data_IF_969110568727
#
_entry.id   IF_969110568727
#
_cell.length_a   1.000
_cell.length_b   1.000
_cell.length_c   1.000
_cell.angle_alpha   90.00
_cell.angle_beta   90.00
_cell.angle_gamma   90.00
#
_symmetry.space_group_name_H-M   'P 1'
#
loop_
_entity.id
_entity.type
_entity.pdbx_description
1 polymer ?
#
# COMPACT_ATOMS: atom_id res chain seq x y z
N UNK A 1 -44.04 -27.26 31.22
CA UNK A 1 -43.10 -28.11 30.28
C UNK A 1 -42.36 -27.82 29.05
N UNK A 2 -43.57 -27.26 28.00
CA UNK A 2 -43.82 -26.62 26.84
C UNK A 2 -42.77 -24.90 26.79
N UNK A 3 -42.99 -23.91 27.60
CA UNK A 3 -41.92 -22.97 27.41
C UNK A 3 -40.52 -23.01 27.72
N UNK A 4 -40.37 -23.84 28.76
CA UNK A 4 -38.46 -23.89 28.57
C UNK A 4 -38.17 -24.72 27.40
N UNK A 5 -38.91 -25.23 26.38
CA UNK A 5 -38.53 -25.93 25.23
C UNK A 5 -38.47 -24.97 24.42
N UNK A 6 -39.17 -24.47 24.23
CA UNK A 6 -39.78 -23.30 23.08
C UNK A 6 -38.56 -22.13 23.92
N UNK A 7 -37.65 -21.98 24.29
CA UNK A 7 -36.58 -20.87 25.11
C UNK A 7 -35.46 -21.41 24.35
N UNK A 8 -35.50 -23.36 24.89
CA UNK A 8 -34.07 -23.74 24.45
C UNK A 8 -33.89 -23.97 22.62
N UNK A 9 -34.97 -23.99 21.91
CA UNK A 9 -35.13 -23.46 20.84
C UNK A 9 -35.05 -22.39 19.92
N UNK A 10 -35.40 -21.13 20.99
CA UNK A 10 -35.25 -20.06 20.03
C UNK A 10 -33.57 -19.48 20.71
N UNK A 11 -32.58 -20.02 21.41
CA UNK A 11 -31.78 -19.78 21.87
C UNK A 11 -30.72 -20.63 21.15
N UNK A 12 -31.20 -21.83 20.52
CA UNK A 12 -30.35 -22.60 19.61
C UNK A 12 -30.21 -21.96 18.11
N UNK A 13 -31.10 -20.60 18.24
CA UNK A 13 -31.40 -20.43 16.33
C UNK A 13 -31.10 -18.75 16.72
N UNK A 14 -30.03 -19.02 17.44
CA UNK A 14 -29.13 -16.95 17.24
C UNK A 14 -28.55 -17.07 15.94
N UNK A 15 -28.82 -16.42 15.20
CA UNK A 15 -28.35 -16.37 13.19
C UNK A 15 -26.90 -16.14 13.84
N UNK A 16 -25.78 -17.00 12.70
CA UNK A 16 -24.50 -17.27 12.91
C UNK A 16 -23.79 -15.53 12.67
N UNK A 17 -22.81 -15.17 13.24
CA UNK A 17 -22.33 -13.69 12.97
C UNK A 17 -22.13 -13.40 11.76
N UNK A 18 -22.56 -12.49 10.87
CA UNK A 18 -22.30 -11.91 9.23
C UNK A 18 -20.87 -12.10 9.34
N UNK A 19 -20.25 -12.52 8.52
CA UNK A 19 -18.84 -12.37 8.24
C UNK A 19 -18.86 -11.04 6.84
N UNK A 20 -17.84 -10.41 6.40
CA UNK A 20 -17.75 -9.93 5.18
C UNK A 20 -16.83 -10.79 4.63
N UNK A 21 -17.57 -10.85 3.26
CA UNK A 21 -17.49 -11.53 1.97
C UNK A 21 -16.63 -10.66 1.37
N UNK A 22 -15.36 -11.36 1.32
CA UNK A 22 -14.08 -10.44 0.56
C UNK A 22 -13.27 -11.14 0.73
N UNK A 23 -11.83 -10.84 -0.18
CA UNK A 23 -10.70 -11.51 0.32
C UNK A 23 -9.99 -11.36 1.10
N UNK A 24 -9.00 -12.17 1.88
CA UNK A 24 -8.65 -12.32 3.31
C UNK A 24 -7.09 -10.82 2.40
N UNK A 25 -7.82 -9.78 3.63
CA UNK A 25 -7.06 -8.96 3.53
C UNK A 25 -5.13 -8.59 3.51
N UNK A 26 -5.17 -9.48 4.43
CA UNK A 26 -3.68 -10.21 4.91
C UNK A 26 -2.74 -10.51 3.81
N UNK A 27 -3.97 -11.46 2.92
CA UNK A 27 -3.29 -12.26 1.62
C UNK A 27 -2.66 -11.12 0.86
N UNK A 28 -3.61 -10.34 0.65
CA UNK A 28 -3.40 -9.08 -0.41
C UNK A 28 -2.69 -8.55 -0.28
N UNK A 29 -1.98 -7.95 1.00
CA UNK A 29 -1.43 -7.16 1.94
C UNK A 29 0.40 -7.61 1.40
N UNK A 30 0.41 -8.90 2.07
CA UNK A 30 1.33 -10.16 0.92
C UNK A 30 1.78 -9.88 0.06
N UNK A 31 0.99 -10.32 -0.47
CA UNK A 31 1.10 -10.31 -2.32
C UNK A 31 1.40 -8.95 -2.72
N UNK A 32 1.03 -8.33 -2.42
CA UNK A 32 1.47 -6.81 -2.82
C UNK A 32 3.10 -6.64 -2.10
N UNK A 33 3.16 -6.85 -0.93
CA UNK A 33 4.41 -6.41 -0.53
C UNK A 33 5.78 -7.45 -0.89
N UNK A 34 5.30 -8.58 -1.39
CA UNK A 34 6.54 -9.67 -1.64
C UNK A 34 6.31 -9.56 -3.03
N UNK A 35 5.65 -9.02 -3.97
CA UNK A 35 5.56 -8.64 -5.68
C UNK A 35 6.67 -7.31 -5.65
N UNK A 36 6.48 -6.09 -4.90
CA UNK A 36 7.13 -5.08 -5.23
C UNK A 36 8.65 -5.71 -4.28
N UNK A 37 8.85 -5.70 -2.94
CA UNK A 37 10.27 -6.28 -3.10
C UNK A 37 11.43 -7.56 -3.57
N UNK A 38 10.40 -8.07 -4.09
CA UNK A 38 10.96 -9.08 -5.14
C UNK A 38 11.05 -8.14 -6.45
N UNK A 39 10.52 -7.58 -6.83
CA UNK A 39 10.54 -5.91 -7.96
C UNK A 39 11.69 -5.69 -7.60
N UNK A 40 12.44 -4.89 -6.87
CA UNK A 40 13.14 -4.33 -5.92
C UNK A 40 15.07 -5.21 -5.87
N UNK A 41 14.39 -6.30 -5.96
CA UNK A 41 15.99 -7.33 -5.60
C UNK A 41 16.76 -7.08 -6.65
N UNK A 42 16.41 -7.15 -8.10
CA UNK A 42 17.47 -7.11 -9.31
C UNK A 42 18.08 -5.73 -9.46
N UNK A 43 17.30 -4.72 -8.94
CA UNK A 43 18.16 -3.38 -9.13
C UNK A 43 18.37 -2.85 -7.87
N UNK A 44 18.56 -3.57 -6.64
CA UNK A 44 19.43 -2.96 -5.57
C UNK A 44 20.92 -3.92 -5.30
N UNK A 45 21.24 -3.48 -4.47
CA UNK A 45 22.41 -3.78 -3.91
C UNK A 45 22.44 -5.80 -3.61
N UNK A 46 21.35 -6.52 -3.73
CA UNK A 46 21.17 -7.72 -3.85
C UNK A 46 21.07 -8.23 -4.95
N UNK A 47 20.69 -7.71 -6.40
CA UNK A 47 20.95 -8.17 -7.71
C UNK A 47 22.52 -7.47 -7.54
N UNK A 48 23.29 -7.41 -7.44
CA UNK A 48 24.80 -6.88 -8.25
C UNK A 48 25.18 -5.44 -8.90
N UNK A 49 25.85 -4.90 -8.91
CA UNK A 49 26.25 -3.68 -9.63
C UNK A 49 26.36 -3.76 -11.21
N UNK A 50 25.89 -2.33 -11.36
CA UNK A 50 25.41 -1.18 -10.86
C UNK A 50 24.22 -1.45 -10.25
N UNK A 51 23.67 -0.55 -9.42
CA UNK A 51 22.81 -0.25 -8.78
C UNK A 51 21.44 0.70 -9.19
N UNK A 52 20.87 0.69 -9.01
CA UNK A 52 19.37 1.63 -9.78
C UNK A 52 19.99 3.50 -8.77
N UNK A 53 20.25 4.19 -10.01
CA UNK A 53 20.77 5.39 -10.01
C UNK A 53 19.89 6.45 -8.72
N UNK A 54 20.29 6.77 -7.90
CA UNK A 54 19.65 8.14 -7.50
C UNK A 54 19.72 9.59 -8.49
N UNK A 55 18.41 10.25 -7.99
CA UNK A 55 18.27 11.41 -8.71
C UNK A 55 19.26 12.54 -9.02
N UNK A 56 20.28 12.34 -7.60
CA UNK A 56 21.06 13.31 -7.97
C UNK A 56 22.68 12.65 -8.45
N UNK A 57 22.16 11.46 -9.11
CA UNK A 57 23.20 11.15 -10.26
C UNK A 57 23.31 11.67 -11.36
N UNK A 58 24.88 11.47 -12.36
CA UNK A 58 25.09 12.11 -13.64
C UNK A 58 23.81 11.78 -14.53
N UNK A 59 23.61 12.25 -15.37
CA UNK A 59 22.41 11.62 -16.80
C UNK A 59 23.21 10.22 -17.37
N UNK A 60 24.83 10.36 -17.36
CA UNK A 60 25.68 9.79 -17.90
C UNK A 60 25.24 8.33 -16.84
N UNK A 61 26.05 8.43 -15.57
CA UNK A 61 25.30 7.54 -14.73
C UNK A 61 24.10 6.22 -14.77
N UNK A 62 22.98 7.90 -15.24
CA UNK A 62 21.68 6.87 -15.35
C UNK A 62 21.89 6.10 -16.61
N UNK A 63 22.76 6.72 -17.99
CA UNK A 63 22.60 5.84 -18.91
C UNK A 63 23.10 4.90 -18.59
N UNK A 64 24.32 4.48 -18.25
CA UNK A 64 25.53 3.27 -18.71
C UNK A 64 24.45 2.27 -17.48
N UNK A 65 23.47 2.44 -16.11
CA UNK A 65 22.65 1.82 -15.73
C UNK A 65 21.75 1.04 -16.54
N UNK A 66 20.82 1.71 -17.59
CA UNK A 66 19.85 1.18 -17.79
C UNK A 66 20.30 0.46 -19.48
N UNK A 67 21.73 0.71 -19.58
CA UNK A 67 22.00 -0.16 -20.70
C UNK A 67 22.94 -0.95 -20.32
N UNK A 68 23.97 -1.36 -19.20
CA UNK A 68 24.21 -2.51 -18.36
C UNK A 68 22.88 -3.40 -17.97
N UNK A 69 21.95 -3.33 -17.46
CA UNK A 69 20.60 -3.96 -16.87
C UNK A 69 19.46 -3.44 -17.30
N UNK A 70 19.46 -3.76 -18.61
CA UNK A 70 17.77 -3.76 -19.02
C UNK A 70 17.46 -4.79 -18.71
N UNK A 71 17.32 -5.85 -18.86
CA UNK A 71 16.73 -7.21 -18.34
C UNK A 71 16.06 -6.81 -16.65
N UNK A 72 17.18 -6.71 -15.51
CA UNK A 72 17.30 -6.56 -14.13
C UNK A 72 15.49 -5.62 -13.44
N UNK A 73 15.68 -4.36 -15.08
CA UNK A 73 15.04 -3.21 -15.00
C UNK A 73 13.48 -3.87 -15.59
N UNK A 74 13.48 -4.64 -16.76
CA UNK A 74 12.26 -5.28 -17.21
C UNK A 74 11.20 -6.35 -16.17
N UNK A 75 12.26 -6.63 -15.30
CA UNK A 75 11.91 -7.65 -14.22
C UNK A 75 11.18 -6.99 -13.24
N UNK A 76 12.62 -5.52 -12.61
CA UNK A 76 11.54 -4.77 -11.28
C UNK A 76 10.19 -3.95 -11.77
N UNK A 77 10.02 -3.52 -13.44
CA UNK A 77 8.86 -2.80 -13.82
C UNK A 77 7.71 -3.98 -13.72
N UNK A 78 7.91 -5.17 -14.35
CA UNK A 78 6.63 -6.26 -14.47
C UNK A 78 6.21 -6.67 -12.75
N UNK A 79 7.73 -6.71 -12.06
CA UNK A 79 6.99 -7.45 -10.87
C UNK A 79 6.30 -6.20 -9.79
N UNK A 80 6.65 -5.00 -10.53
CA UNK A 80 5.81 -3.61 -9.57
C UNK A 80 4.81 -3.08 -10.26
N UNK A 81 4.33 -3.16 -11.58
CA UNK A 81 3.33 -3.49 -12.62
C UNK A 81 2.55 -4.61 -11.17
N UNK A 82 2.88 -5.58 -11.03
CA UNK A 82 1.95 -6.59 -11.07
C UNK A 82 1.35 -6.59 -9.33
N UNK A 83 2.51 -6.31 -9.26
CA UNK A 83 2.25 -5.72 -6.81
C UNK A 83 1.11 -4.62 -7.20
N UNK A 84 0.90 -3.39 -7.95
CA UNK A 84 -0.28 -2.34 -7.93
C UNK A 84 -1.75 -3.71 -7.94
N UNK A 85 -1.99 -4.82 -9.05
CA UNK A 85 -2.81 -5.66 -8.72
C UNK A 85 -3.65 -5.93 -7.19
N UNK A 86 -2.98 -6.61 -6.62
CA UNK A 86 -3.24 -6.83 -4.95
C UNK A 86 -3.41 -5.66 -4.13
N UNK A 87 -2.62 -3.99 -4.19
CA UNK A 87 -2.96 -3.25 -3.19
C UNK A 87 -4.22 -2.55 -4.15
N UNK A 88 -4.46 -2.55 -5.50
CA UNK A 88 -6.16 -1.84 -5.68
C UNK A 88 -6.94 -3.11 -5.23
N UNK A 89 -6.88 -4.17 -5.21
CA UNK A 89 -8.09 -5.31 -4.48
C UNK A 89 -7.95 -5.16 -2.99
N UNK A 90 -6.96 -5.18 -1.95
CA UNK A 90 -6.54 -4.67 -0.92
C UNK A 90 -7.27 -3.58 -0.29
N UNK A 91 -7.24 -2.14 -0.96
CA UNK A 91 -7.73 -1.01 -1.40
C UNK A 91 -9.06 -1.03 -0.89
N UNK A 92 -10.20 -1.90 -2.06
CA UNK A 92 -11.51 -2.20 -2.06
C UNK A 92 -12.02 -3.18 -1.29
N UNK A 93 -11.43 -3.82 -0.97
CA UNK A 93 -11.94 -4.52 0.47
C UNK A 93 -11.38 -4.29 1.57
N UNK A 94 -10.73 -3.67 2.11
CA UNK A 94 -10.62 -2.75 3.17
C UNK A 94 -11.65 -1.81 3.27
N UNK A 95 -12.14 -0.92 2.34
CA UNK A 95 -13.03 -0.04 2.17
C UNK A 95 -14.23 -0.64 2.51
N UNK A 96 -14.34 -1.72 1.86
CA UNK A 96 -15.89 -2.91 1.97
C UNK A 96 -15.93 -3.25 3.66
N UNK A 97 -14.73 -3.77 4.15
CA UNK A 97 -14.45 -4.40 5.36
C UNK A 97 -15.30 -3.34 6.66
N UNK A 98 -14.53 -1.68 6.32
CA UNK A 98 -14.78 -0.88 7.36
C UNK A 98 -16.02 -0.61 7.41
N UNK A 99 -16.92 -0.48 5.72
CA UNK A 99 -18.65 -0.06 5.48
C UNK A 99 -19.27 -1.07 6.11
N UNK A 100 -18.78 -2.44 6.12
CA UNK A 100 -19.74 -3.80 6.95
C UNK A 100 -19.34 -3.72 8.26
N UNK A 101 -18.66 -2.92 8.51
CA UNK A 101 -18.09 -3.01 10.05
C UNK A 101 -19.33 -1.44 10.69
N UNK A 102 -19.23 -0.81 10.20
CA UNK A 102 -20.60 0.42 10.29
C UNK A 102 -19.42 1.45 10.29
N UNK A 103 -18.46 1.55 9.73
CA UNK A 103 -17.97 3.37 9.36
C UNK A 103 -18.60 3.58 8.28
N UNK A 104 -19.37 4.68 8.74
CA UNK A 104 -19.86 6.22 7.75
C UNK A 104 -19.18 7.11 7.54
N UNK A 105 -17.56 7.30 8.23
CA UNK A 105 -17.33 8.42 7.66
C UNK A 105 -16.62 8.73 6.45
N UNK A 106 -16.05 9.99 6.02
CA UNK A 106 -15.74 10.54 4.50
C UNK A 106 -13.98 9.59 4.66
N UNK A 107 -13.57 9.17 5.83
CA UNK A 107 -12.21 8.42 5.46
C UNK A 107 -12.40 7.26 5.08
N UNK A 108 -13.57 6.63 4.92
CA UNK A 108 -13.41 5.34 4.05
C UNK A 108 -13.60 5.92 1.98
N UNK A 109 -14.19 6.84 1.95
CA UNK A 109 -14.33 7.48 0.64
C UNK A 109 -12.61 8.12 0.31
N UNK A 110 -11.72 8.55 0.99
CA UNK A 110 -9.90 9.12 1.38
C UNK A 110 -9.98 7.77 1.05
N UNK A 111 -9.81 7.27 1.42
CA UNK A 111 -8.74 5.50 1.53
C UNK A 111 -9.00 5.08 -0.07
N UNK A 112 -10.09 5.01 -0.33
CA UNK A 112 -10.30 4.51 -2.04
C UNK A 112 -9.72 5.12 -3.03
N UNK A 113 -10.12 6.96 -2.63
CA UNK A 113 -9.52 7.86 -3.70
C UNK A 113 -7.84 7.13 -3.87
N UNK A 114 -7.26 7.19 -2.41
CA UNK A 114 -5.86 7.45 -1.93
C UNK A 114 -5.10 5.96 -2.63
N UNK A 115 -5.75 4.76 -2.19
CA UNK A 115 -5.41 3.49 -2.61
C UNK A 115 -5.82 3.33 -4.14
N UNK A 116 -6.69 3.61 -4.70
CA UNK A 116 -6.55 3.50 -6.09
C UNK A 116 -5.57 4.46 -6.56
N UNK A 117 -5.20 5.44 -6.53
CA UNK A 117 -4.75 6.51 -7.27
C UNK A 117 -2.93 5.93 -6.79
N UNK A 118 -2.88 5.59 -5.66
CA UNK A 118 -1.44 5.34 -5.67
C UNK A 118 -1.08 3.62 -6.68
N UNK A 119 -2.20 2.56 -6.51
CA UNK A 119 -1.78 1.78 -7.52
C UNK A 119 -1.63 2.24 -9.76
N UNK A 120 -2.48 3.37 -9.16
CA UNK A 120 -2.93 3.68 -10.71
C UNK A 120 -0.92 4.26 -11.19
N UNK A 121 -0.84 4.94 -10.03
CA UNK A 121 1.00 5.95 -9.86
C UNK A 121 1.92 5.09 -10.28
N UNK A 122 1.86 3.65 -9.60
CA UNK A 122 2.49 2.66 -9.26
C UNK A 122 2.77 1.69 -10.62
N UNK A 123 1.61 1.31 -11.15
CA UNK A 123 1.50 1.42 -12.58
C UNK A 123 2.15 1.95 -13.89
N UNK A 124 1.96 3.38 -13.33
CA UNK A 124 2.67 4.34 -14.52
C UNK A 124 4.08 4.43 -14.86
N UNK A 125 4.63 4.44 -12.85
CA UNK A 125 6.33 4.41 -12.70
C UNK A 125 6.64 3.13 -13.55
N UNK A 126 5.89 1.92 -13.52
CA UNK A 126 6.31 0.70 -13.79
C UNK A 126 6.62 0.81 -15.25
N UNK A 127 5.62 0.93 -16.42
CA UNK A 127 5.19 1.26 -17.55
C UNK A 127 6.49 2.56 -18.37
N UNK A 128 6.75 3.41 -17.31
CA UNK A 128 8.02 4.61 -17.54
C UNK A 128 9.36 3.46 -17.54
N UNK A 129 9.21 2.96 -16.49
CA UNK A 129 10.57 1.90 -16.13
C UNK A 129 10.94 0.49 -17.24
N UNK A 130 9.68 -0.02 -17.87
CA UNK A 130 9.38 -0.50 -18.88
C UNK A 130 10.15 -0.22 -20.15
N UNK A 131 9.98 1.18 -20.58
CA UNK A 131 9.78 1.48 -21.54
C UNK A 131 11.77 1.89 -21.66
N UNK A 132 12.16 2.43 -20.38
CA UNK A 132 13.51 2.44 -20.39
C UNK A 132 14.51 1.89 -20.56
N UNK A 133 13.79 0.52 -20.34
CA UNK A 133 14.84 -0.81 -20.87
C UNK A 133 14.53 -1.56 -22.06
N UNK A 134 13.89 -0.84 -22.97
CA UNK A 134 13.69 -1.18 -24.33
C UNK A 134 14.82 -0.83 -25.22
N UNK A 135 15.36 -1.74 -26.22
CA UNK A 135 16.02 -1.22 -27.33
C UNK A 135 16.45 0.08 -28.10
N UNK A 136 17.98 0.88 -27.68
CA UNK A 136 17.55 2.23 -27.98
C UNK A 136 16.93 3.35 -27.28
N UNK A 137 16.56 3.21 -26.08
CA UNK A 137 15.76 4.41 -25.28
C UNK A 137 17.01 4.76 -24.72
N UNK A 138 17.94 3.91 -24.04
CA UNK A 138 18.89 4.23 -22.94
C UNK A 138 20.18 5.04 -23.15
N UNK A 139 20.32 4.95 -25.31
CA UNK A 139 21.37 5.24 -26.00
C UNK A 139 20.96 7.17 -26.54
N UNK A 140 19.29 7.12 -25.98
CA UNK A 140 18.88 8.59 -25.99
C UNK A 140 18.92 9.62 -24.97
N UNK A 141 20.25 10.01 -24.68
CA UNK A 141 19.88 10.89 -23.09
C UNK A 141 18.66 11.72 -23.01
N UNK A 142 18.20 12.19 -23.63
CA UNK A 142 17.24 13.23 -23.47
C UNK A 142 15.58 12.55 -23.19
N UNK A 143 15.57 11.73 -23.96
CA UNK A 143 14.36 10.55 -23.72
C UNK A 143 14.48 10.37 -22.35
N UNK A 144 15.47 9.18 -22.52
CA UNK A 144 15.96 8.44 -21.22
C UNK A 144 15.54 9.34 -19.67
N UNK A 145 16.27 10.68 -20.00
CA UNK A 145 15.97 11.61 -18.55
C UNK A 145 14.81 11.69 -18.51
N UNK A 146 14.11 12.22 -19.25
CA UNK A 146 12.32 12.86 -19.05
C UNK A 146 11.42 11.47 -18.67
N UNK A 147 12.11 10.23 -19.28
CA UNK A 147 11.41 9.12 -18.39
C UNK A 147 11.66 8.64 -17.25
N UNK A 148 12.82 8.89 -16.76
CA UNK A 148 13.72 8.60 -15.50
C UNK A 148 12.66 9.45 -14.34
N UNK A 149 12.81 11.26 -14.92
CA UNK A 149 12.29 12.09 -13.58
C UNK A 149 10.61 11.58 -13.79
N UNK A 150 10.08 11.49 -14.90
CA UNK A 150 8.38 10.84 -14.65
C UNK A 150 8.39 9.24 -14.03
N UNK A 151 9.24 8.89 -14.00
CA UNK A 151 9.43 7.48 -12.86
C UNK A 151 9.80 7.59 -11.47
N UNK A 152 10.16 8.93 -11.28
CA UNK A 152 10.80 9.18 -9.64
C UNK A 152 9.40 10.22 -9.54
N UNK A 153 8.54 11.08 -10.55
CA UNK A 153 7.61 11.65 -10.13
C UNK A 153 6.39 10.93 -9.34
N UNK A 154 6.38 9.67 -10.74
CA UNK A 154 5.20 8.68 -10.32
C UNK A 154 5.22 7.47 -9.44
N UNK A 155 6.28 7.40 -9.28
CA UNK A 155 6.77 6.36 -8.17
C UNK A 155 7.39 6.82 -6.57
N UNK A 156 7.73 8.39 -6.48
CA UNK A 156 7.38 9.48 -5.55
C UNK A 156 6.43 9.60 -4.58
N UNK A 157 6.13 11.13 -4.98
CA UNK A 157 5.23 11.47 -4.41
C UNK A 157 3.84 11.29 -4.80
N UNK A 158 4.19 10.75 -6.25
CA UNK A 158 2.60 10.32 -7.22
C UNK A 158 2.33 8.90 -6.39
N UNK A 159 3.14 8.26 -5.82
CA UNK A 159 2.87 7.11 -4.39
C UNK A 159 2.40 7.32 -3.44
N UNK A 160 3.55 8.37 -2.61
CA UNK A 160 3.25 8.29 -1.50
C UNK A 160 2.22 9.36 -0.75
N UNK A 161 2.10 9.97 -1.70
CA UNK A 161 1.22 10.91 -0.81
C UNK A 161 -0.20 10.31 -1.20
N UNK A 162 -0.80 9.96 -1.84
CA UNK A 162 -1.92 8.89 -2.09
C UNK A 162 -2.07 7.52 -1.12
N UNK A 163 -0.94 7.28 -1.15
CA UNK A 163 -0.43 5.93 -0.24
C UNK A 163 -0.72 6.51 1.33
N UNK A 164 -0.26 7.59 1.93
CA UNK A 164 -1.16 8.34 2.99
C UNK A 164 -2.25 8.29 3.03
N UNK A 165 -3.19 9.05 2.07
CA UNK A 165 -4.39 8.97 2.35
C UNK A 165 -5.19 8.02 2.39
N UNK A 166 -4.99 6.36 1.97
CA UNK A 166 -4.90 5.56 1.96
C UNK A 166 -4.78 5.39 3.38
N UNK A 167 -3.69 5.23 4.19
CA UNK A 167 -3.24 4.77 5.30
C UNK A 167 -4.10 5.80 6.50
N UNK A 168 -4.23 6.93 6.14
CA UNK A 168 -5.24 8.00 7.13
C UNK A 168 -6.54 7.49 7.25
N UNK A 169 -7.31 7.67 5.86
CA UNK A 169 -8.70 7.23 5.42
C UNK A 169 -9.06 5.76 6.27
N UNK A 170 -8.32 4.70 6.28
CA UNK A 170 -8.35 3.82 7.10
C UNK A 170 -8.42 3.77 8.24
N UNK A 171 -6.89 4.39 9.17
CA UNK A 171 -6.41 4.29 10.05
C UNK A 171 -7.10 5.40 10.93
N UNK A 172 -7.86 6.35 10.97
CA UNK A 172 -8.36 7.43 11.56
C UNK A 172 -9.92 6.77 11.93
N UNK A 173 -10.65 6.27 10.92
CA UNK A 173 -12.29 6.02 11.03
C UNK A 173 -11.68 4.22 12.29
N UNK A 174 -11.03 3.07 12.12
CA UNK A 174 -10.53 2.06 12.68
C UNK A 174 -10.20 2.77 13.95
N UNK A 175 -9.37 3.51 14.37
CA UNK A 175 -9.05 4.19 15.41
C UNK A 175 -9.97 4.65 16.31
N UNK A 176 -10.79 5.49 15.97
CA UNK A 176 -12.56 6.24 16.55
C UNK A 176 -13.48 5.16 16.71
N UNK A 177 -13.48 3.35 16.24
CA UNK A 177 -14.29 2.70 16.30
C UNK A 177 -13.53 1.50 17.54
N UNK A 178 -12.00 1.55 17.65
CA UNK A 178 -11.09 0.69 18.22
C UNK A 178 -11.37 -0.46 17.75
N UNK A 179 -10.94 -0.39 16.41
CA UNK A 179 -11.13 -1.65 15.80
C UNK A 179 -9.85 -2.44 15.40
N UNK A 180 -8.65 -1.42 15.83
CA UNK A 180 -7.32 -1.94 15.91
C UNK A 180 -6.51 -1.49 16.99
N UNK A 181 -5.17 -1.96 17.16
CA UNK A 181 -4.45 -1.92 18.15
C UNK A 181 -3.78 -0.32 18.26
N UNK A 182 -3.71 0.20 19.33
CA UNK A 182 -3.09 1.53 19.33
C UNK A 182 -1.69 1.87 18.52
N UNK A 183 -0.81 0.53 18.91
CA UNK A 183 0.22 1.01 17.82
C UNK A 183 0.38 0.56 16.94
N UNK A 184 -0.77 0.15 16.06
CA UNK A 184 -0.95 0.11 14.28
C UNK A 184 -1.56 1.37 13.86
N UNK A 185 -2.42 2.09 14.93
CA UNK A 185 -2.60 3.75 14.74
C UNK A 185 -2.16 4.18 14.41
N UNK A 186 -0.65 4.18 15.86
CA UNK A 186 0.31 5.02 15.55
C UNK A 186 1.52 4.94 14.58
N UNK A 187 1.53 4.03 14.13
CA UNK A 187 1.99 3.74 13.32
C UNK A 187 1.69 4.60 11.87
N UNK A 188 0.52 4.00 11.25
CA UNK A 188 -0.67 4.43 10.54
C UNK A 188 -0.47 5.97 10.30
N UNK A 189 -0.88 6.33 11.67
CA UNK A 189 -0.94 8.44 11.69
C UNK A 189 0.92 8.55 11.23
N UNK A 190 1.72 7.97 11.74
CA UNK A 190 3.41 8.00 11.19
C UNK A 190 3.15 7.87 9.58
N UNK A 191 3.16 6.78 8.64
CA UNK A 191 2.99 6.69 7.81
C UNK A 191 2.32 7.79 6.66
N UNK A 192 1.30 8.17 7.71
CA UNK A 192 0.58 9.11 6.37
C UNK A 192 1.27 10.33 6.78
N UNK A 193 1.69 10.92 7.82
CA UNK A 193 2.24 11.92 7.96
C UNK A 193 3.48 12.17 7.05
N UNK A 194 4.15 11.14 6.74
CA UNK A 194 5.55 10.87 6.18
C UNK A 194 4.65 11.15 4.81
N UNK A 195 3.90 9.95 3.99
CA UNK A 195 3.36 9.99 2.57
C UNK A 195 2.81 11.50 2.38
N UNK A 196 1.70 12.07 3.36
CA UNK A 196 1.86 13.35 2.96
C UNK A 196 2.64 14.71 3.15
N UNK A 197 3.79 14.50 3.42
CA UNK A 197 4.91 15.44 3.29
C UNK A 197 5.57 14.91 2.42
N UNK A 198 5.49 14.21 1.89
CA UNK A 198 6.74 13.28 0.84
C UNK A 198 6.40 14.75 -0.41
N UNK A 199 5.60 15.27 -0.72
CA UNK A 199 5.84 15.59 -1.69
C UNK A 199 6.77 17.16 -2.32
N UNK A 200 6.68 17.50 -0.44
CA UNK A 200 7.73 18.75 -0.30
C UNK A 200 9.13 18.41 -0.95
N UNK A 201 9.63 17.38 -1.30
CA UNK A 201 10.79 16.75 -2.01
C UNK A 201 10.69 17.65 -3.31
N UNK A 202 9.96 17.90 -4.02
CA UNK A 202 9.68 18.17 -5.16
C UNK A 202 9.98 19.71 -5.39
N UNK A 203 10.29 20.44 -3.90
CA UNK A 203 10.68 21.61 -3.92
C UNK A 203 12.31 21.80 -3.08
N UNK A 204 12.42 20.83 -1.89
CA UNK A 204 13.02 20.61 -0.83
C UNK A 204 13.99 18.97 -1.36
N UNK A 205 14.53 19.24 -1.98
CA UNK A 205 15.53 17.92 -2.17
C UNK A 205 15.90 17.02 -0.62
N UNK A 206 16.12 17.49 -0.44
CA UNK A 206 16.79 16.84 1.33
C UNK A 206 15.37 16.12 2.01
N UNK A 207 13.97 16.17 1.58
CA UNK A 207 12.34 15.66 2.49
C UNK A 207 12.86 14.54 1.45
N UNK A 208 13.58 14.08 0.24
CA UNK A 208 13.05 12.89 -0.56
C UNK A 208 13.26 11.58 0.50
N UNK A 209 13.73 11.18 1.32
CA UNK A 209 13.58 10.42 2.15
C UNK A 209 12.36 9.60 3.15
N UNK A 210 11.47 10.60 2.87
CA UNK A 210 9.98 10.92 3.29
C UNK A 210 9.48 9.76 2.59
N UNK A 211 10.06 9.77 0.86
CA UNK A 211 9.03 8.56 0.09
C UNK A 211 9.56 7.46 0.09
N UNK A 212 10.81 6.64 0.63
CA UNK A 212 11.24 5.45 1.13
C UNK A 212 10.93 5.24 2.80
N UNK A 213 10.03 6.13 3.82
CA UNK A 213 10.25 6.05 5.08
C UNK A 213 8.68 5.70 5.21
N UNK A 214 7.68 6.41 4.07
CA UNK A 214 6.49 6.13 4.20
C UNK A 214 6.31 4.64 3.48
N UNK A 215 6.86 4.58 2.55
CA UNK A 215 6.67 2.83 1.83
C UNK A 215 7.03 1.89 2.31
N UNK A 216 8.61 1.91 2.85
CA UNK A 216 8.83 1.07 3.98
C UNK A 216 7.93 0.62 4.95
N UNK A 217 7.86 1.68 5.83
CA UNK A 217 6.98 1.47 7.37
C UNK A 217 5.31 1.17 6.85
N UNK A 218 5.17 1.33 5.74
CA UNK A 218 3.93 1.45 4.92
C UNK A 218 3.56 -0.39 4.66
N UNK A 219 4.12 -1.08 4.41
CA UNK A 219 4.70 -2.59 3.64
C UNK A 219 3.55 -3.19 5.60
N UNK A 220 4.66 -2.55 6.76
CA UNK A 220 4.15 -3.17 7.98
C UNK A 220 3.19 -2.79 8.20
N UNK A 221 2.82 -1.57 8.50
CA UNK A 221 1.47 -1.48 8.74
C UNK A 221 0.26 -1.81 7.49
N UNK A 222 0.28 -2.22 6.36
CA UNK A 222 -0.80 -2.86 5.33
C UNK A 222 -0.94 -4.26 5.58
N UNK A 223 0.12 -5.00 6.21
CA UNK A 223 0.01 -6.43 6.69
C UNK A 223 -0.74 -6.28 8.25
N UNK A 224 -0.27 -5.65 9.02
CA UNK A 224 -0.29 -4.91 10.25
C UNK A 224 -2.07 -5.08 10.04
N UNK A 225 -2.56 -4.27 9.39
CA UNK A 225 -3.81 -4.10 9.53
C UNK A 225 -4.67 -5.17 9.14
N UNK A 226 -4.07 -5.63 8.08
CA UNK A 226 -4.74 -6.90 7.52
C UNK A 226 -5.15 -7.87 8.15
N UNK A 227 -4.12 -8.57 8.72
CA UNK A 227 -4.38 -9.25 9.93
C UNK A 227 -5.52 -8.72 11.69
N UNK A 228 -5.04 -7.64 11.60
CA UNK A 228 -5.82 -7.01 12.92
C UNK A 228 -7.49 -6.80 12.65
N UNK A 229 -7.79 -6.39 11.36
CA UNK A 229 -8.95 -5.95 11.46
C UNK A 229 -10.23 -6.73 11.51
N UNK A 230 -10.87 -6.63 12.07
CA UNK A 230 -12.18 -7.87 12.58
C UNK A 230 -12.95 -7.99 10.73
N UNK A 231 -13.51 -9.43 10.85
CA UNK A 231 -13.33 -10.29 9.25
C UNK A 231 -15.43 -10.00 9.80
N UNK A 232 -15.34 -9.81 11.24
CA UNK A 232 -17.34 -9.93 11.62
C UNK A 232 -17.57 -9.11 13.00
N UNK A 233 -18.65 -8.38 12.43
CA UNK A 233 -19.38 -8.09 13.46
C UNK A 233 -19.44 -8.21 15.00
N UNK A 234 -19.37 -9.63 15.40
CA UNK A 234 -19.33 -10.18 16.57
C UNK A 234 -17.99 -9.51 17.21
N UNK A 235 -17.05 -10.28 16.41
CA UNK A 235 -15.49 -10.21 16.93
C UNK A 235 -15.24 -8.70 17.18
N UNK A 236 -15.69 -7.79 16.04
CA UNK A 236 -15.88 -6.26 16.47
C UNK A 236 -16.11 -5.54 17.69
N UNK A 237 -17.21 -5.94 18.08
CA UNK A 237 -17.44 -5.98 19.51
C UNK A 237 -16.79 -6.43 20.48
N UNK A 238 -16.54 -7.78 20.46
CA UNK A 238 -15.47 -8.13 21.60
C UNK A 238 -14.29 -7.27 21.96
N UNK A 239 -13.89 -6.80 20.72
CA UNK A 239 -12.26 -5.88 20.64
C UNK A 239 -12.44 -4.76 21.03
N UNK A 240 -14.03 -4.01 21.19
CA UNK A 240 -13.80 -2.23 21.38
C UNK A 240 -14.58 -2.60 23.20
N UNK A 241 -15.17 -3.71 23.70
CA UNK A 241 -15.25 -4.16 25.04
C UNK A 241 -14.33 -3.46 25.62
N UNK A 242 -13.92 -2.62 27.22
CA UNK A 242 -12.86 -2.42 27.81
C UNK A 242 -12.97 -3.72 28.29
N UNK A 243 -11.09 -3.91 28.93
CA UNK A 243 -10.79 -4.42 29.68
C UNK A 243 -11.57 -4.85 31.28
N UNK A 244 -12.37 -5.70 31.62
CA UNK A 244 -12.56 -5.64 32.92
C UNK A 244 -11.10 -6.15 33.26
N UNK A 245 -11.14 -4.90 34.60
CA UNK A 245 -10.11 -4.53 35.66
C UNK A 245 -10.72 -4.99 36.68
#
# INVERSE_FOLDING_TARGET
>A
MNDSRNEELSQARAPAPRRHAGPPLWLMAIAYTVLFLAGLYPVTVFGGQPYYPGPWESADTIAAFFQARPTAVRVCAFLQFGAAIPLGIFTASIASRLQFLGSRAAGVSIALFGGFTTSVMMMAASIALWVMAQPGIADNSPVLQALYWLTQGFGGAGFSVPFGLLVAGVTIPAAFMRLIPKWIVALGIAVAICGELSWLYMMVPGDLPLVPLSRFTGFIWIIAVGLALPSSAARAASTSAPAQT
#
